data_IF_904148560900
#
_entry.id   IF_904148560900
#
_cell.length_a   1.000
_cell.length_b   1.000
_cell.length_c   1.000
_cell.angle_alpha   90.00
_cell.angle_beta   90.00
_cell.angle_gamma   90.00
#
_symmetry.space_group_name_H-M   'P 1'
#
loop_
_entity.id
_entity.type
_entity.pdbx_description
1 polymer ?
#
# COMPACT_ATOMS: atom_id res chain seq x y z
N UNK A 1 17.38 8.16 15.72
CA UNK A 1 16.70 8.42 15.49
C UNK A 1 16.15 9.79 16.85
N UNK A 2 15.84 11.03 16.44
CA UNK A 2 15.53 11.70 17.28
C UNK A 2 14.38 12.01 17.60
N UNK A 3 14.33 12.31 18.92
CA UNK A 3 12.96 12.41 19.85
C UNK A 3 12.98 13.96 20.70
N UNK A 4 10.91 14.30 20.35
CA UNK A 4 10.82 15.64 21.44
C UNK A 4 10.23 15.35 21.76
N UNK A 5 9.97 15.88 23.35
CA UNK A 5 8.80 16.63 24.00
C UNK A 5 8.00 17.59 24.10
N UNK A 6 6.75 17.34 23.72
CA UNK A 6 5.97 18.22 23.96
C UNK A 6 5.76 18.88 24.61
N UNK A 7 6.25 20.29 25.21
CA UNK A 7 6.09 21.02 25.97
C UNK A 7 4.03 21.54 26.42
N UNK A 8 3.92 22.08 27.71
CA UNK A 8 2.95 22.32 27.95
C UNK A 8 2.59 23.29 27.17
N UNK A 9 2.50 23.79 26.31
CA UNK A 9 1.70 25.19 25.00
C UNK A 9 1.61 24.28 23.79
N UNK A 10 2.06 23.02 23.86
CA UNK A 10 2.01 21.96 22.71
C UNK A 10 3.05 22.14 21.59
N UNK A 11 4.25 22.77 21.81
CA UNK A 11 5.27 22.93 21.10
C UNK A 11 6.11 22.05 21.17
N UNK A 12 7.11 21.26 20.23
CA UNK A 12 8.12 20.78 19.82
C UNK A 12 8.82 21.26 18.94
N UNK A 13 10.41 21.06 19.34
CA UNK A 13 11.45 20.92 18.37
C UNK A 13 12.42 19.59 18.31
N UNK A 14 12.72 19.43 17.14
CA UNK A 14 13.71 18.44 16.41
C UNK A 14 14.43 19.31 16.05
N UNK A 15 15.85 18.81 16.72
CA UNK A 15 17.26 19.68 15.81
C UNK A 15 17.86 18.26 15.35
N UNK A 16 18.16 18.88 14.10
CA UNK A 16 19.09 18.23 13.09
C UNK A 16 20.60 17.85 13.64
N UNK A 17 21.36 16.35 14.41
CA UNK A 17 22.33 16.85 14.15
C UNK A 17 23.47 17.80 12.81
N UNK A 18 23.94 18.74 13.50
CA UNK A 18 24.63 19.65 12.22
C UNK A 18 25.94 18.69 11.73
N UNK A 19 26.56 17.61 12.52
CA UNK A 19 27.54 17.39 12.12
C UNK A 19 27.68 15.91 11.16
N UNK A 20 26.21 15.72 10.77
CA UNK A 20 25.74 15.01 9.71
C UNK A 20 25.09 15.30 8.43
N UNK A 21 25.45 14.95 7.52
CA UNK A 21 24.98 15.57 5.95
C UNK A 21 23.38 15.47 6.14
N UNK A 22 22.40 16.23 6.49
CA UNK A 22 21.04 15.34 6.27
C UNK A 22 20.73 15.29 4.64
N UNK A 23 20.24 14.39 4.56
CA UNK A 23 20.04 13.13 3.34
C UNK A 23 18.44 14.22 2.44
N UNK A 24 18.34 14.53 1.53
CA UNK A 24 16.89 15.07 1.31
C UNK A 24 16.29 13.70 0.45
N UNK A 25 15.61 14.13 1.45
CA UNK A 25 13.80 13.08 0.69
C UNK A 25 12.20 13.21 1.84
N UNK A 26 11.95 11.82 1.91
CA UNK A 26 10.86 12.15 3.00
C UNK A 26 11.12 11.48 4.51
N UNK A 27 10.14 11.66 5.32
CA UNK A 27 10.71 11.72 6.45
C UNK A 27 8.66 11.39 7.18
N UNK A 28 9.28 10.65 8.71
CA UNK A 28 7.75 10.55 9.02
C UNK A 28 8.24 10.61 10.31
N UNK A 29 7.44 11.76 11.29
CA UNK A 29 6.95 11.96 12.36
C UNK A 29 5.73 10.74 13.14
N UNK A 30 6.35 10.10 14.36
CA UNK A 30 5.08 9.39 14.91
C UNK A 30 5.10 9.85 16.31
N UNK A 31 3.72 10.25 16.36
CA UNK A 31 3.21 10.88 17.34
C UNK A 31 2.49 9.89 18.55
N UNK A 32 2.00 8.57 18.39
CA UNK A 32 1.38 8.00 18.93
C UNK A 32 1.48 6.34 18.38
N UNK A 33 1.19 5.17 19.28
CA UNK A 33 0.92 3.75 18.78
C UNK A 33 -0.61 3.51 18.49
N UNK A 34 -1.19 2.90 17.58
CA UNK A 34 0.06 2.13 17.02
C UNK A 34 1.15 2.93 15.79
N UNK A 35 2.30 2.96 15.38
CA UNK A 35 3.09 4.26 14.57
C UNK A 35 2.29 3.94 12.84
N UNK A 36 1.59 3.28 12.51
CA UNK A 36 1.17 2.72 11.18
C UNK A 36 -0.31 4.04 10.66
N UNK A 37 -0.65 4.18 11.87
CA UNK A 37 -1.81 5.17 11.77
C UNK A 37 -2.07 6.62 12.40
N UNK A 38 -0.52 6.37 13.52
CA UNK A 38 -0.75 7.87 14.55
C UNK A 38 1.04 8.08 13.79
N UNK A 39 0.81 9.18 12.17
CA UNK A 39 1.85 9.38 11.81
C UNK A 39 1.82 10.51 10.86
N UNK A 40 2.88 10.84 10.71
CA UNK A 40 2.47 12.17 8.99
C UNK A 40 3.71 12.08 8.59
N UNK A 41 3.68 12.58 7.04
CA UNK A 41 4.87 12.44 6.67
C UNK A 41 5.29 13.48 6.06
N UNK A 42 6.84 14.14 5.66
CA UNK A 42 6.89 15.04 5.64
C UNK A 42 8.35 15.35 4.09
N UNK A 43 8.61 16.31 3.71
CA UNK A 43 9.54 16.43 2.49
C UNK A 43 11.21 17.24 3.45
N UNK A 44 12.11 16.87 4.13
CA UNK A 44 13.27 16.93 4.10
C UNK A 44 14.43 17.59 3.05
N UNK A 45 14.61 18.80 2.91
CA UNK A 45 15.92 18.98 1.62
C UNK A 45 17.06 19.89 2.18
N UNK A 46 16.87 19.85 3.15
CA UNK A 46 18.28 20.11 4.28
C UNK A 46 18.52 21.39 3.48
N UNK A 47 17.82 22.37 3.13
CA UNK A 47 18.61 23.56 3.19
C UNK A 47 17.19 25.03 3.87
N UNK A 48 16.15 24.54 4.23
CA UNK A 48 15.61 25.14 5.24
C UNK A 48 15.43 24.36 6.26
N UNK A 49 14.82 25.45 7.26
CA UNK A 49 14.12 25.11 8.47
C UNK A 49 12.58 24.49 8.35
N UNK A 50 11.83 23.75 9.05
CA UNK A 50 10.57 23.00 8.74
C UNK A 50 9.71 23.69 10.29
N UNK A 51 8.81 24.28 9.71
CA UNK A 51 7.95 25.27 11.37
C UNK A 51 6.59 24.51 10.44
N UNK A 52 5.54 24.11 11.75
CA UNK A 52 4.86 23.53 11.34
C UNK A 52 3.55 23.47 12.42
N UNK A 53 2.65 23.15 11.87
CA UNK A 53 1.11 23.13 13.11
C UNK A 53 0.48 22.04 12.97
N UNK A 54 0.27 21.02 13.72
CA UNK A 54 -0.35 19.38 13.95
C UNK A 54 -1.64 19.72 14.30
N UNK A 55 -2.65 19.04 13.95
CA UNK A 55 -4.21 19.36 14.39
C UNK A 55 -4.98 17.84 14.12
N UNK A 56 -5.32 16.98 15.16
CA UNK A 56 -5.91 15.83 14.95
C UNK A 56 -6.56 15.70 14.01
N UNK A 57 -7.54 16.84 13.79
CA UNK A 57 -8.58 16.30 12.41
C UNK A 57 -7.94 16.92 11.18
N UNK A 58 -7.88 18.15 11.61
CA UNK A 58 -7.06 18.70 9.96
C UNK A 58 -5.94 18.33 9.84
N UNK A 59 -4.91 17.46 10.26
CA UNK A 59 -3.76 16.54 9.99
C UNK A 59 -2.44 18.44 10.10
N UNK A 60 -1.58 17.94 9.13
CA UNK A 60 -0.21 19.02 9.61
C UNK A 60 -0.57 20.06 8.36
N UNK A 61 0.31 21.16 8.94
CA UNK A 61 -0.06 22.41 7.87
C UNK A 61 1.66 22.75 7.81
N UNK A 62 2.24 23.56 7.19
CA UNK A 62 3.50 24.25 7.21
C UNK A 62 3.36 25.33 7.20
N UNK A 63 3.82 25.76 8.14
CA UNK A 63 3.83 27.63 8.41
C UNK A 63 5.54 27.76 7.19
N UNK A 64 6.25 27.15 7.80
CA UNK A 64 7.40 27.13 6.52
C UNK A 64 7.95 26.12 6.55
N UNK A 65 8.31 25.64 4.95
CA UNK A 65 8.43 24.90 4.19
C UNK A 65 8.63 24.60 2.53
N UNK A 66 8.52 25.38 1.66
CA UNK A 66 8.87 25.96 0.42
C UNK A 66 8.20 24.27 -0.29
N UNK A 67 9.03 23.37 0.09
CA UNK A 67 8.38 21.85 -0.62
C UNK A 67 7.01 20.93 -0.14
N UNK A 68 7.26 21.00 1.37
CA UNK A 68 6.31 20.68 1.63
C UNK A 68 4.75 21.18 1.27
N UNK A 69 4.57 22.93 1.73
CA UNK A 69 3.86 23.59 0.84
C UNK A 69 3.10 23.81 -0.55
N UNK A 70 4.27 23.48 -1.39
CA UNK A 70 3.60 23.38 -2.62
C UNK A 70 2.96 21.79 -2.76
N UNK A 71 3.57 20.99 -2.37
CA UNK A 71 2.95 19.94 -2.12
C UNK A 71 1.59 19.66 -2.10
N UNK A 72 1.33 20.49 -0.48
CA UNK A 72 -0.29 20.68 -0.22
C UNK A 72 -0.98 21.23 -1.31
N UNK A 73 -0.51 22.14 -1.58
CA UNK A 73 -0.96 23.26 -2.26
C UNK A 73 -1.39 22.82 -4.16
N UNK A 74 -0.58 21.41 -4.46
CA UNK A 74 -0.52 21.13 -5.59
C UNK A 74 -1.67 20.21 -5.29
N UNK A 75 -1.56 19.20 -4.01
CA UNK A 75 -2.63 18.04 -3.75
C UNK A 75 -3.95 18.56 -3.49
N UNK A 76 -4.43 19.64 -3.19
CA UNK A 76 -5.20 20.93 -2.67
C UNK A 76 -6.26 21.09 -4.25
N UNK A 77 -5.07 21.57 -4.87
CA UNK A 77 -5.63 22.06 -6.56
C UNK A 77 -5.91 20.67 -7.42
N UNK A 78 -5.57 19.89 -7.18
CA UNK A 78 -6.06 18.47 -8.03
C UNK A 78 -7.12 17.99 -7.45
N UNK A 79 -7.37 18.18 -5.88
CA UNK A 79 -8.39 17.47 -5.75
C UNK A 79 -9.91 18.50 -5.93
N UNK A 80 -9.36 19.81 -5.44
CA UNK A 80 -10.30 21.00 -6.34
C UNK A 80 -11.50 20.20 -7.84
N UNK A 81 -10.38 19.97 -8.86
CA UNK A 81 -10.39 19.93 -10.19
C UNK A 81 -11.07 18.55 -10.36
N UNK A 82 -10.99 17.42 -9.54
CA UNK A 82 -11.08 16.36 -9.17
C UNK A 82 -12.82 16.44 -8.74
N UNK A 83 -13.01 17.33 -8.11
CA UNK A 83 -14.23 17.80 -7.75
C UNK A 83 -14.88 17.95 -8.76
N UNK A 84 -14.58 19.17 -9.76
CA UNK A 84 -15.30 19.01 -10.54
C UNK A 84 -15.55 17.98 -11.75
N UNK A 85 -14.41 17.37 -12.07
CA UNK A 85 -14.46 16.02 -12.57
C UNK A 85 -15.62 15.08 -12.28
N UNK A 86 -15.69 14.76 -11.48
CA UNK A 86 -17.10 14.30 -10.70
C UNK A 86 -18.19 15.12 -11.17
N UNK A 87 -18.63 16.40 -10.48
CA UNK A 87 -19.83 16.81 -10.85
C UNK A 87 -19.73 17.04 -11.78
N UNK A 88 -19.00 16.80 -13.12
CA UNK A 88 -19.33 17.12 -14.33
C UNK A 88 -20.19 15.79 -15.12
N UNK A 89 -19.34 14.47 -14.45
CA UNK A 89 -20.09 13.15 -15.18
C UNK A 89 -20.92 12.66 -13.87
N UNK A 90 -21.44 13.36 -13.08
CA UNK A 90 -22.84 13.25 -11.84
C UNK A 90 -23.99 13.91 -12.70
N UNK A 91 -23.36 15.45 -13.45
CA UNK A 91 -24.48 15.95 -13.94
C UNK A 91 -25.56 15.49 -15.17
N UNK A 92 -25.18 14.61 -15.52
CA UNK A 92 -25.77 13.90 -16.80
C UNK A 92 -26.05 14.37 -18.10
N UNK A 93 -25.39 15.45 -17.98
CA UNK A 93 -25.65 16.37 -19.31
C UNK A 93 -24.37 16.25 -20.18
N UNK A 94 -24.95 16.75 -21.51
CA UNK A 94 -23.42 16.87 -22.14
C UNK A 94 -22.61 17.75 -22.86
N UNK A 95 -22.39 18.36 -22.20
CA UNK A 95 -21.87 19.70 -22.20
C UNK A 95 -20.33 19.69 -22.36
N UNK A 96 -19.83 19.50 -23.42
CA UNK A 96 -18.49 19.53 -24.21
C UNK A 96 -17.96 20.33 -24.08
N UNK A 97 -18.25 21.68 -24.20
CA UNK A 97 -17.24 22.94 -23.84
C UNK A 97 -16.65 22.69 -22.17
N UNK A 98 -18.04 22.67 -20.74
CA UNK A 98 -17.77 22.39 -19.34
C UNK A 98 -16.36 21.42 -19.53
N UNK A 99 -16.43 19.97 -20.15
CA UNK A 99 -15.72 18.45 -20.09
C UNK A 99 -14.24 19.69 -20.56
N UNK A 100 -13.99 20.32 -21.88
CA UNK A 100 -12.99 20.85 -22.45
C UNK A 100 -12.02 21.75 -21.21
N UNK A 101 -13.00 22.46 -20.82
CA UNK A 101 -12.97 23.59 -19.78
C UNK A 101 -12.13 22.88 -18.50
N UNK A 102 -12.70 22.07 -17.95
CA UNK A 102 -12.23 21.36 -16.55
C UNK A 102 -10.83 20.77 -17.15
N UNK A 103 -10.57 19.81 -17.87
CA UNK A 103 -9.81 19.27 -18.23
C UNK A 103 -8.29 20.15 -19.15
N UNK A 104 -8.91 21.13 -19.66
CA UNK A 104 -7.17 22.54 -19.75
C UNK A 104 -7.26 23.02 -18.24
N UNK A 105 -8.18 23.15 -17.52
CA UNK A 105 -7.66 23.44 -16.07
C UNK A 105 -6.80 22.34 -15.60
N UNK A 106 -6.92 20.80 -15.65
CA UNK A 106 -6.36 20.33 -15.26
C UNK A 106 -4.70 20.23 -15.29
N UNK A 107 -5.10 20.67 -16.90
CA UNK A 107 -3.45 20.28 -17.65
C UNK A 107 -2.54 21.62 -17.61
N UNK A 108 -3.03 22.92 -17.35
CA UNK A 108 -2.40 23.74 -17.14
C UNK A 108 -2.16 23.82 -15.20
N UNK A 109 -2.93 23.38 -14.50
CA UNK A 109 -2.49 22.97 -13.07
C UNK A 109 -1.32 22.00 -13.00
N UNK A 110 -1.46 21.02 -13.76
CA UNK A 110 -0.34 20.30 -13.50
C UNK A 110 1.21 20.79 -14.19
N UNK A 111 1.01 21.67 -15.48
CA UNK A 111 2.12 22.33 -15.82
C UNK A 111 2.77 23.15 -14.63
N UNK A 112 1.73 24.15 -14.15
CA UNK A 112 2.03 25.21 -13.48
C UNK A 112 3.02 24.67 -12.18
N UNK A 113 2.59 23.59 -11.86
CA UNK A 113 3.19 22.80 -10.57
C UNK A 113 4.43 22.37 -10.73
N UNK A 114 4.42 21.24 -12.31
CA UNK A 114 5.92 20.82 -12.76
C UNK A 114 6.70 21.73 -12.96
N UNK A 115 6.44 23.11 -13.37
CA UNK A 115 7.73 23.97 -13.59
C UNK A 115 7.87 24.71 -12.12
N UNK A 116 6.74 25.07 -11.48
CA UNK A 116 7.30 25.59 -9.56
C UNK A 116 8.24 24.43 -8.96
N UNK A 117 7.89 23.38 -9.32
CA UNK A 117 8.65 22.37 -8.45
C UNK A 117 10.22 21.92 -8.72
N UNK A 118 10.39 22.38 -10.51
CA UNK A 118 12.01 21.93 -10.96
C UNK A 118 12.40 22.04 -9.95
N UNK A 119 13.67 20.95 -10.17
CA UNK A 119 15.26 21.11 -9.00
C UNK A 119 14.66 20.35 -7.75
N UNK A 120 13.39 20.70 -7.07
CA UNK A 120 12.93 20.44 -5.60
C UNK A 120 12.82 18.59 -5.54
N UNK A 121 13.07 17.97 -4.52
CA UNK A 121 12.82 16.24 -4.07
C UNK A 121 11.11 16.69 -4.57
N UNK A 122 10.21 17.11 -4.55
CA UNK A 122 8.82 17.03 -4.23
C UNK A 122 8.47 17.28 -6.12
N UNK A 123 9.14 17.62 -7.07
CA UNK A 123 9.54 17.27 -8.27
C UNK A 123 9.04 16.14 -8.47
N UNK A 124 9.58 14.78 -8.13
CA UNK A 124 9.46 13.38 -8.44
C UNK A 124 7.80 13.42 -8.05
N UNK A 125 7.44 13.72 -7.18
CA UNK A 125 5.97 13.25 -7.01
C UNK A 125 4.98 14.08 -7.65
N UNK A 126 5.21 15.39 -8.13
CA UNK A 126 4.11 16.07 -8.79
C UNK A 126 3.85 15.60 -9.90
N UNK A 127 5.56 14.89 -10.67
CA UNK A 127 4.98 14.40 -11.67
C UNK A 127 4.54 12.89 -11.80
N UNK A 128 5.33 12.08 -10.62
CA UNK A 128 4.51 10.87 -10.65
C UNK A 128 2.89 10.86 -10.26
N UNK A 129 2.47 12.22 -10.02
CA UNK A 129 0.90 12.32 -9.58
C UNK A 129 -0.05 12.42 -10.87
N UNK A 130 0.94 12.60 -11.93
CA UNK A 130 0.27 13.31 -13.47
C UNK A 130 -0.64 12.32 -13.49
N UNK A 131 -2.26 13.08 -13.62
CA UNK A 131 -3.38 12.42 -14.12
C UNK A 131 -3.18 12.06 -15.58
N UNK A 132 -3.95 11.39 -15.96
CA UNK A 132 -4.58 11.00 -17.58
C UNK A 132 -5.30 12.15 -17.66
N UNK A 133 -5.57 13.20 -19.11
CA UNK A 133 -5.80 14.10 -19.46
C UNK A 133 -6.46 13.92 -20.96
N UNK A 134 -7.80 13.54 -20.88
CA UNK A 134 -8.52 13.38 -22.24
C UNK A 134 -7.94 14.67 -23.25
N UNK A 135 -7.51 14.18 -24.84
CA UNK A 135 -7.51 14.76 -25.76
C UNK A 135 -8.50 15.33 -26.36
N UNK A 136 -10.07 14.29 -26.23
CA UNK A 136 -11.33 14.54 -26.57
C UNK A 136 -11.92 14.51 -25.67
N UNK A 137 -12.98 15.08 -26.24
CA UNK A 137 -14.48 14.30 -25.15
C UNK A 137 -14.74 12.52 -24.96
N UNK A 138 -14.80 12.23 -24.17
CA UNK A 138 -14.91 10.83 -23.52
C UNK A 138 -15.83 10.67 -22.25
N UNK A 139 -17.07 10.03 -22.92
CA UNK A 139 -17.70 9.15 -21.76
C UNK A 139 -17.17 9.07 -20.30
N UNK A 140 -18.17 8.70 -19.20
CA UNK A 140 -17.38 8.10 -18.19
C UNK A 140 -16.98 6.76 -18.04
N UNK A 141 -17.21 5.82 -18.86
CA UNK A 141 -17.06 4.52 -19.34
C UNK A 141 -15.57 4.91 -19.65
N UNK A 142 -15.32 5.27 -20.93
CA UNK A 142 -14.37 5.95 -21.26
C UNK A 142 -13.49 6.29 -20.86
N UNK A 143 -13.93 7.35 -20.07
CA UNK A 143 -12.71 8.19 -19.31
C UNK A 143 -12.29 7.08 -18.04
N UNK A 144 -13.17 6.47 -17.29
CA UNK A 144 -12.22 5.30 -16.37
C UNK A 144 -11.60 4.29 -16.95
N UNK A 145 -12.21 3.62 -17.85
CA UNK A 145 -10.66 2.55 -18.83
C UNK A 145 -9.37 3.71 -19.30
N UNK A 146 -9.83 4.74 -19.55
CA UNK A 146 -8.43 4.99 -19.92
C UNK A 146 -7.58 6.00 -18.47
N UNK A 147 -8.36 6.08 -17.70
CA UNK A 147 -7.42 6.36 -16.23
C UNK A 147 -7.10 5.20 -15.74
N UNK A 148 -7.92 4.00 -15.67
CA UNK A 148 -7.29 2.98 -15.37
C UNK A 148 -5.85 2.57 -16.10
N UNK A 149 -5.80 2.49 -17.29
CA UNK A 149 -5.14 1.76 -18.09
C UNK A 149 -3.92 2.86 -18.40
N UNK A 150 -3.90 4.67 -17.78
CA UNK A 150 -2.68 5.11 -17.36
C UNK A 150 -2.57 5.25 -16.16
N UNK A 151 -2.74 4.85 -15.81
CA UNK A 151 -2.45 4.91 -13.97
C UNK A 151 -1.07 5.10 -13.28
N UNK A 152 0.00 4.29 -13.82
CA UNK A 152 0.85 4.09 -13.28
C UNK A 152 2.40 4.87 -14.53
N UNK A 153 1.00 5.37 -15.80
CA UNK A 153 2.44 5.99 -16.86
C UNK A 153 3.37 6.60 -16.24
N UNK A 154 2.73 7.93 -15.83
CA UNK A 154 4.25 8.60 -14.89
C UNK A 154 4.49 8.23 -13.74
N UNK A 155 4.24 6.92 -13.13
CA UNK A 155 5.29 6.77 -11.80
C UNK A 155 6.49 5.44 -12.41
N UNK A 156 8.34 6.27 -12.31
CA UNK A 156 8.85 5.60 -12.01
C UNK A 156 8.74 4.86 -10.76
N UNK A 157 9.02 3.50 -10.86
CA UNK A 157 9.53 2.71 -10.07
C UNK A 157 10.99 2.44 -9.63
N UNK A 158 11.65 3.00 -10.41
CA UNK A 158 13.38 3.13 -10.21
C UNK A 158 13.58 3.81 -9.27
N UNK A 159 12.47 5.49 -9.00
CA UNK A 159 13.09 6.17 -9.06
C UNK A 159 13.55 6.27 -6.98
N UNK A 160 14.70 6.69 -6.47
CA UNK A 160 14.83 6.08 -5.44
C UNK A 160 13.88 7.63 -4.08
N UNK A 161 13.68 8.59 -5.05
CA UNK A 161 12.73 9.13 -3.95
C UNK A 161 11.37 8.97 -3.71
N UNK A 162 10.59 8.15 -4.94
CA UNK A 162 9.81 7.71 -4.72
C UNK A 162 9.89 6.68 -3.39
N UNK A 163 10.63 5.28 -3.92
CA UNK A 163 11.26 4.61 -3.26
C UNK A 163 11.33 4.75 -1.67
N UNK A 164 11.59 5.48 -1.22
CA UNK A 164 12.36 6.13 0.15
C UNK A 164 10.97 6.98 0.77
N UNK A 165 9.76 6.80 0.21
CA UNK A 165 8.60 7.14 0.89
C UNK A 165 7.58 6.20 0.70
N UNK A 166 5.95 6.35 1.42
CA UNK A 166 5.26 5.51 1.12
C UNK A 166 4.48 5.52 -0.41
N UNK A 167 4.90 6.53 -1.07
CA UNK A 167 3.81 6.71 -2.61
C UNK A 167 3.89 5.72 -3.43
N UNK A 168 4.77 4.64 -3.38
CA UNK A 168 4.31 3.41 -4.60
C UNK A 168 3.68 2.63 -3.62
N UNK A 169 3.93 2.67 -2.31
CA UNK A 169 2.82 1.68 -1.96
C UNK A 169 1.15 2.05 -1.64
N UNK A 170 1.11 3.32 -1.89
CA UNK A 170 -0.40 4.07 -1.85
C UNK A 170 -0.69 4.13 -2.79
N UNK A 171 0.14 4.31 -3.75
CA UNK A 171 -0.69 4.52 -5.15
C UNK A 171 -0.57 2.47 -6.10
N UNK A 172 0.13 1.98 -5.46
CA UNK A 172 -0.57 0.69 -5.86
C UNK A 172 -1.76 0.31 -5.25
N UNK A 173 -1.63 0.07 -3.63
CA UNK A 173 -2.98 -0.14 -3.16
C UNK A 173 -3.90 0.60 -3.73
N UNK A 174 -4.28 2.02 -3.54
CA UNK A 174 -4.99 2.61 -4.29
C UNK A 174 -5.57 2.17 -5.69
N UNK A 175 -4.71 1.66 -6.56
CA UNK A 175 -4.92 0.95 -7.87
C UNK A 175 -5.68 -0.42 -7.58
N UNK A 176 -4.94 -1.41 -6.73
CA UNK A 176 -5.53 -2.59 -6.99
C UNK A 176 -7.17 -2.72 -6.55
N UNK A 177 -7.26 -1.82 -4.81
CA UNK A 177 -8.67 -1.33 -4.65
C UNK A 177 -9.64 -1.19 -4.80
N UNK A 178 -8.67 0.23 -6.18
CA UNK A 178 -9.72 1.11 -6.67
C UNK A 178 -10.68 0.79 -7.87
N UNK A 179 -9.89 -0.21 -8.65
CA UNK A 179 -10.38 -0.26 -9.82
C UNK A 179 -11.25 -1.58 -9.91
N UNK A 180 -12.04 -2.87 -8.84
CA UNK A 180 -12.45 -3.51 -8.50
C UNK A 180 -13.83 -3.60 -9.47
N UNK A 181 -14.32 -4.80 -10.35
CA UNK A 181 -15.40 -4.80 -11.00
C UNK A 181 -16.45 -5.52 -9.64
N UNK A 182 -17.52 -5.02 -8.97
CA UNK A 182 -17.85 -5.38 -8.13
C UNK A 182 -18.95 -6.45 -8.12
N UNK A 183 -18.76 -7.18 -9.06
CA UNK A 183 -19.74 -8.44 -9.71
C UNK A 183 -18.57 -9.74 -9.95
N UNK A 184 -17.78 -8.92 -10.42
CA UNK A 184 -16.06 -10.11 -10.15
C UNK A 184 -14.95 -9.48 -9.30
N UNK A 185 -15.24 -9.44 -7.97
CA UNK A 185 -13.84 -8.37 -7.37
C UNK A 185 -12.34 -9.55 -7.27
N UNK A 186 -12.70 -10.92 -7.09
CA UNK A 186 -11.58 -11.33 -6.89
C UNK A 186 -10.74 -11.58 -8.55
N UNK A 187 -11.38 -11.60 -9.25
CA UNK A 187 -11.02 -11.49 -10.44
C UNK A 187 -10.15 -10.14 -10.71
N UNK A 188 -10.91 -9.14 -10.53
CA UNK A 188 -9.98 -7.90 -10.95
C UNK A 188 -9.10 -7.64 -9.78
N UNK A 189 -9.07 -8.19 -8.25
CA UNK A 189 -7.73 -8.15 -8.16
C UNK A 189 -6.55 -8.87 -7.93
N UNK A 190 -6.78 -10.02 -8.27
CA UNK A 190 -5.45 -10.91 -9.25
C UNK A 190 -5.15 -10.28 -11.12
N UNK A 191 -6.09 -9.31 -11.36
CA UNK A 191 -5.64 -8.36 -12.91
C UNK A 191 -4.98 -7.61 -12.43
N UNK A 192 -5.67 -6.72 -11.29
CA UNK A 192 -4.61 -5.75 -10.91
C UNK A 192 -3.50 -5.49 -10.30
N UNK A 193 -3.06 -7.01 -9.57
CA UNK A 193 -2.00 -7.13 -8.79
C UNK A 193 -1.27 -7.79 -10.43
N UNK A 194 -1.54 -8.64 -11.08
CA UNK A 194 -0.74 -8.99 -12.38
C UNK A 194 -0.38 -7.52 -13.13
N UNK A 195 -0.96 -6.19 -13.22
CA UNK A 195 -0.78 -5.48 -13.73
C UNK A 195 0.31 -4.43 -12.89
N UNK A 196 0.19 -4.68 -11.72
CA UNK A 196 1.32 -3.98 -10.46
C UNK A 196 2.78 -4.37 -10.82
N UNK A 197 2.32 -5.66 -10.61
CA UNK A 197 4.18 -6.91 -10.90
C UNK A 197 4.99 -6.06 -12.22
N UNK A 198 3.99 -6.29 -13.20
CA UNK A 198 4.19 -5.85 -14.48
C UNK A 198 4.47 -4.54 -14.84
N UNK A 199 4.42 -3.55 -14.11
CA UNK A 199 4.61 -1.94 -14.42
C UNK A 199 5.75 -1.79 -13.16
N UNK A 200 5.99 -2.39 -12.27
CA UNK A 200 7.12 -2.66 -11.07
C UNK A 200 8.62 -3.18 -12.04
N UNK A 201 8.04 -3.96 -13.08
CA UNK A 201 9.25 -4.28 -14.04
C UNK A 201 10.14 -4.93 -13.26
N UNK A 202 11.87 -4.85 -13.29
CA UNK A 202 12.76 -5.57 -13.27
C UNK A 202 13.58 -4.84 -11.98
N UNK A 203 12.40 -4.99 -10.53
CA UNK A 203 12.98 -4.48 -8.93
C UNK A 203 12.33 -5.13 -8.34
N UNK A 204 12.98 -6.55 -7.89
CA UNK A 204 12.73 -7.22 -6.86
C UNK A 204 12.70 -6.72 -5.51
N UNK A 205 13.49 -5.59 -4.95
CA UNK A 205 12.90 -4.89 -4.13
C UNK A 205 11.51 -4.66 -3.77
N UNK A 206 11.18 -3.65 -4.70
CA UNK A 206 10.20 -2.51 -4.70
C UNK A 206 9.10 -3.88 -4.84
N UNK A 207 9.18 -5.04 -5.55
CA UNK A 207 8.27 -5.79 -5.90
C UNK A 207 7.97 -6.48 -4.53
N UNK A 208 8.96 -7.18 -3.67
CA UNK A 208 8.70 -7.66 -2.38
C UNK A 208 8.21 -7.08 -1.39
N UNK A 209 8.26 -5.96 -1.24
CA UNK A 209 7.68 -4.99 -0.10
C UNK A 209 6.19 -4.70 -0.76
N UNK A 210 5.98 -4.39 -1.94
CA UNK A 210 4.27 -3.94 -2.23
C UNK A 210 3.71 -5.37 -2.22
N UNK A 211 4.25 -6.48 -2.86
CA UNK A 211 3.51 -7.68 -2.57
C UNK A 211 3.57 -8.51 -1.25
N UNK A 212 4.68 -8.13 -0.42
CA UNK A 212 3.95 -8.45 1.27
C UNK A 212 3.04 -7.23 1.83
N UNK A 213 3.08 -6.19 1.61
CA UNK A 213 1.70 -5.28 1.94
C UNK A 213 0.43 -5.99 1.30
N UNK A 214 0.57 -6.19 -0.05
CA UNK A 214 -1.12 -6.62 -0.72
C UNK A 214 -1.23 -8.19 0.22
N UNK A 215 -0.49 -8.94 -0.10
CA UNK A 215 -0.63 -10.19 0.76
C UNK A 215 -1.08 -10.50 1.83
N UNK A 216 -0.20 -9.38 3.34
CA UNK A 216 -1.20 -9.37 4.27
C UNK A 216 -2.61 -8.74 4.56
N UNK A 217 -2.75 -7.41 3.67
CA UNK A 217 -4.15 -7.39 3.26
C UNK A 217 -5.15 -8.43 2.87
N UNK A 218 -4.41 -9.29 2.25
CA UNK A 218 -5.98 -10.45 1.81
C UNK A 218 -5.30 -11.13 3.04
N UNK A 219 -4.39 -11.52 4.02
CA UNK A 219 -4.42 -12.74 4.90
C UNK A 219 -5.26 -12.24 5.88
N UNK A 220 -5.16 -10.68 6.34
CA UNK A 220 -5.62 -10.29 7.17
C UNK A 220 -7.39 -10.01 7.01
N UNK A 221 -7.78 -9.75 5.84
CA UNK A 221 -8.85 -9.86 5.30
C UNK A 221 -9.85 -11.23 5.40
N UNK A 222 -9.37 -12.71 5.66
CA UNK A 222 -9.34 -14.33 5.35
C UNK A 222 -9.42 -14.29 4.20
N UNK A 223 -9.01 -13.90 3.25
CA UNK A 223 -9.30 -13.74 1.12
C UNK A 223 -8.00 -14.89 0.81
N UNK A 224 -8.10 -15.87 1.56
CA UNK A 224 -7.19 -17.43 1.11
C UNK A 224 -6.66 -17.54 -0.46
N UNK A 225 -7.77 -17.18 -1.30
CA UNK A 225 -7.88 -17.71 -2.37
C UNK A 225 -6.64 -16.10 -3.09
N UNK A 226 -6.69 -14.90 -3.15
CA UNK A 226 -5.85 -13.78 -3.25
C UNK A 226 -4.72 -13.76 -2.41
N UNK A 227 -4.62 -14.14 -1.34
CA UNK A 227 -3.19 -14.26 -0.15
C UNK A 227 -2.69 -15.40 -1.19
N UNK A 228 -2.71 -16.56 -1.59
CA UNK A 228 -2.37 -17.78 -1.74
C UNK A 228 -1.84 -17.40 -3.56
N UNK A 229 -2.81 -17.04 -4.03
CA UNK A 229 -2.53 -16.28 -5.16
C UNK A 229 -0.99 -15.25 -5.22
N UNK A 230 -0.96 -14.92 -4.78
CA UNK A 230 0.06 -13.56 -4.17
C UNK A 230 1.40 -14.11 -3.67
N UNK A 231 1.12 -15.03 -2.67
CA UNK A 231 2.37 -15.98 -2.47
C UNK A 231 2.86 -16.65 -3.17
N UNK A 232 1.65 -17.19 -3.58
CA UNK A 232 2.42 -18.91 -4.49
C UNK A 232 3.24 -18.14 -5.82
N UNK A 233 2.63 -17.35 -6.26
CA UNK A 233 3.01 -17.20 -7.80
C UNK A 233 4.09 -15.84 -7.82
N UNK A 234 3.80 -15.11 -7.42
CA UNK A 234 4.64 -14.04 -6.79
C UNK A 234 5.99 -13.73 -5.76
N UNK A 235 5.50 -14.34 -4.80
CA UNK A 235 6.23 -13.51 -3.57
C UNK A 235 7.20 -14.56 -2.83
N UNK A 236 6.83 -15.97 -2.91
CA UNK A 236 7.78 -17.15 -2.34
C UNK A 236 8.79 -17.12 -3.44
N UNK A 237 8.84 -16.91 -4.87
CA UNK A 237 9.88 -16.76 -5.36
C UNK A 237 11.18 -15.93 -5.11
N UNK A 238 10.76 -14.29 -5.11
CA UNK A 238 11.21 -13.33 -4.16
C UNK A 238 11.69 -14.08 -2.96
N UNK A 239 11.05 -14.21 -2.15
CA UNK A 239 10.96 -14.76 -0.51
C UNK A 239 12.59 -15.48 -0.77
N UNK A 240 12.75 -16.56 -1.34
CA UNK A 240 13.70 -17.65 -1.82
C UNK A 240 15.01 -17.05 -2.15
N UNK A 241 14.99 -16.65 -3.51
CA UNK A 241 15.93 -15.77 -3.99
C UNK A 241 16.69 -14.38 -3.21
N UNK A 242 15.57 -13.75 -2.40
CA UNK A 242 16.29 -12.81 -1.12
C UNK A 242 16.64 -13.45 0.13
N UNK A 243 16.37 -15.25 0.43
CA UNK A 243 17.24 -15.75 1.31
C UNK A 243 16.24 -14.98 2.59
N UNK A 244 15.00 -14.84 2.38
CA UNK A 244 13.83 -14.70 3.47
C UNK A 244 13.30 -15.43 4.12
N UNK A 245 14.15 -16.17 4.50
CA UNK A 245 13.17 -17.46 5.02
C UNK A 245 11.87 -17.93 6.00
N UNK A 246 11.58 -16.53 6.53
CA UNK A 246 10.30 -16.13 7.49
C UNK A 246 9.15 -15.89 6.88
N UNK A 247 9.76 -15.10 5.77
CA UNK A 247 8.80 -14.71 4.54
C UNK A 247 8.21 -15.89 3.71
N UNK A 248 9.36 -16.67 3.20
CA UNK A 248 9.15 -18.19 2.81
C UNK A 248 8.04 -19.08 3.55
N UNK A 249 8.75 -19.53 4.47
CA UNK A 249 7.79 -19.98 5.38
C UNK A 249 6.52 -19.59 5.97
N UNK A 250 6.55 -18.53 5.56
CA UNK A 250 4.86 -17.62 6.02
C UNK A 250 4.00 -18.37 5.11
N UNK A 251 4.83 -17.67 3.98
CA UNK A 251 3.51 -17.97 2.68
C UNK A 251 3.33 -19.52 2.78
N UNK A 252 4.41 -20.32 2.64
CA UNK A 252 4.06 -21.99 2.30
C UNK A 252 3.14 -22.31 3.61
N UNK A 253 3.28 -22.09 4.88
CA UNK A 253 2.50 -22.20 5.84
C UNK A 253 0.78 -22.00 5.93
N UNK A 254 0.54 -20.69 5.91
CA UNK A 254 -0.18 -20.33 4.90
C UNK A 254 -1.20 -20.56 3.91
N UNK A 255 -0.78 -21.19 2.85
CA UNK A 255 -1.15 -22.59 1.87
C UNK A 255 -1.61 -23.42 2.57
N UNK A 256 -0.47 -24.26 3.04
CA UNK A 256 -1.04 -25.40 3.66
C UNK A 256 -2.25 -25.12 5.01
N UNK A 257 -2.02 -24.51 5.39
CA UNK A 257 -3.05 -24.07 6.51
C UNK A 257 -4.74 -23.39 5.18
N UNK A 258 -4.38 -23.60 4.42
CA UNK A 258 -5.57 -22.90 3.81
C UNK A 258 -6.55 -23.74 3.30
N UNK A 259 -8.35 -23.91 3.29
CA UNK A 259 -9.97 -24.72 3.01
C UNK A 259 -8.86 -25.73 1.60
N UNK A 260 -9.18 -26.52 1.24
CA UNK A 260 -8.74 -28.01 0.69
C UNK A 260 -7.89 -28.20 0.21
N UNK A 261 -6.77 -27.60 1.04
CA UNK A 261 -4.91 -28.06 1.03
C UNK A 261 -4.86 -29.21 1.69
N UNK A 262 -4.23 -30.18 1.83
CA UNK A 262 -3.50 -30.94 2.45
C UNK A 262 -3.14 -30.06 3.90
N UNK A 263 -3.33 -30.97 4.98
CA UNK A 263 -2.73 -30.72 6.43
C UNK A 263 -1.51 -30.71 6.39
N UNK A 264 -0.36 -29.92 6.94
CA UNK A 264 0.96 -30.00 7.34
C UNK A 264 1.00 -31.24 8.40
N UNK A 265 1.33 -32.79 7.95
CA UNK A 265 1.75 -33.58 8.81
C UNK A 265 2.93 -33.97 10.19
N UNK A 266 2.08 -33.81 11.13
CA UNK A 266 2.96 -33.72 12.47
C UNK A 266 2.88 -34.85 13.52
N UNK A 267 3.36 -35.20 14.77
CA UNK A 267 3.10 -36.08 15.38
C UNK A 267 1.96 -35.83 16.51
N UNK A 268 1.47 -36.51 16.43
CA UNK A 268 -0.02 -36.69 17.56
C UNK A 268 0.20 -37.76 18.69
N UNK A 269 -0.11 -37.58 19.86
CA UNK A 269 0.10 -38.49 21.37
C UNK A 269 -1.52 -38.85 21.12
N UNK A 270 -1.60 -39.82 20.82
CA UNK A 270 -2.87 -40.41 21.43
C UNK A 270 -2.85 -41.32 22.64
N UNK A 271 -3.59 -41.18 23.77
CA UNK A 271 -4.04 -41.96 24.50
C UNK A 271 -5.06 -43.04 24.29
N UNK A 272 -4.56 -44.36 24.48
CA UNK A 272 -5.99 -45.40 25.14
C UNK A 272 -6.46 -44.93 25.82
N UNK A 273 -7.25 -46.17 26.47
CA UNK A 273 -8.28 -46.21 27.63
C UNK A 273 -8.10 -46.72 28.71
N UNK A 274 -6.21 -47.13 28.83
CA UNK A 274 -5.51 -47.76 29.91
C UNK A 274 -4.08 -46.58 29.90
N UNK A 275 -4.46 -45.35 29.56
CA UNK A 275 -3.54 -44.31 29.47
C UNK A 275 -2.15 -44.61 28.95
N UNK A 276 -1.96 -45.93 28.08
CA UNK A 276 -1.16 -45.79 27.13
C UNK A 276 -0.58 -44.63 26.04
N UNK A 277 0.62 -43.66 25.79
CA UNK A 277 0.31 -42.97 25.18
C UNK A 277 1.32 -43.70 24.04
N UNK A 278 0.78 -43.25 22.13
CA UNK A 278 1.03 -44.12 21.44
C UNK A 278 1.45 -42.91 20.58
N UNK A 279 2.54 -42.90 19.54
CA UNK A 279 3.29 -41.42 19.16
C UNK A 279 2.33 -41.84 17.52
N UNK A 280 1.28 -41.03 16.81
CA UNK A 280 1.06 -41.45 14.96
C UNK A 280 1.43 -39.76 14.19
N UNK A 281 1.18 -40.05 13.23
CA UNK A 281 1.16 -38.96 12.41
C UNK A 281 0.15 -38.51 12.48
N UNK A 282 -0.34 -37.20 11.82
CA UNK A 282 -1.95 -37.07 11.68
C UNK A 282 -2.31 -37.47 10.23
N UNK A 283 -1.31 -37.91 9.08
CA UNK A 283 -1.94 -38.17 8.06
C UNK A 283 -2.09 -39.91 8.08
N UNK A 284 -1.26 -40.84 9.13
CA UNK A 284 -1.63 -42.10 10.04
C UNK A 284 -2.88 -42.33 10.51
N UNK A 285 -3.99 -40.94 10.61
CA UNK A 285 -4.91 -41.56 11.61
C UNK A 285 -6.45 -41.73 10.56
N UNK A 286 -6.53 -42.82 11.09
CA UNK A 286 -7.99 -43.36 10.46
C UNK A 286 -9.35 -44.05 11.21
N UNK A 287 -9.28 -43.16 12.13
CA UNK A 287 -10.23 -43.71 13.36
C UNK A 287 -11.46 -43.04 13.17
N UNK A 288 -11.58 -41.89 12.01
CA UNK A 288 -12.85 -40.90 11.96
C UNK A 288 -12.76 -40.18 10.38
N UNK A 289 -13.55 -40.02 10.00
CA UNK A 289 -13.93 -39.33 8.47
C UNK A 289 -13.56 -37.69 8.77
N UNK A 290 -13.55 -37.28 9.78
CA UNK A 290 -13.48 -35.92 9.83
C UNK A 290 -12.15 -35.98 10.96
N UNK A 291 -11.61 -34.84 11.26
CA UNK A 291 -10.57 -34.50 12.38
C UNK A 291 -10.83 -32.48 12.64
N UNK A 292 -11.15 -32.91 13.73
CA UNK A 292 -11.01 -31.44 14.45
C UNK A 292 -9.74 -31.05 14.76
N UNK A 293 -8.50 -30.13 14.54
CA UNK A 293 -7.69 -29.46 14.97
C UNK A 293 -7.34 -28.34 15.83
N UNK A 294 -7.28 -28.28 17.64
CA UNK A 294 -7.55 -27.62 18.23
C UNK A 294 -5.89 -26.99 18.64
N UNK A 295 -5.49 -25.65 18.38
CA UNK A 295 -4.66 -25.32 19.08
C UNK A 295 -4.56 -24.60 19.94
N UNK A 296 -3.66 -25.23 21.11
CA UNK A 296 -4.37 -24.32 22.46
C UNK A 296 -2.37 -24.02 22.90
N UNK A 297 -2.59 -22.83 23.78
CA UNK A 297 -1.03 -22.27 24.98
C UNK A 297 -0.77 -23.68 25.92
N UNK A 298 -1.51 -24.52 26.27
CA UNK A 298 -1.09 -25.70 27.47
C UNK A 298 -1.00 -26.79 26.66
N UNK A 299 -1.49 -27.31 25.88
CA UNK A 299 -1.84 -28.69 24.96
C UNK A 299 -2.37 -28.40 23.64
N UNK A 300 -1.53 -29.61 23.12
CA UNK A 300 -1.99 -29.97 21.42
C UNK A 300 -3.05 -31.03 21.85
N UNK A 301 -4.26 -30.51 21.83
CA UNK A 301 -5.19 -31.58 22.13
C UNK A 301 -6.12 -32.34 20.70
N UNK A 302 -6.01 -34.01 20.65
CA UNK A 302 -6.29 -34.28 19.15
C UNK A 302 -7.52 -34.93 19.48
N UNK A 303 -8.78 -35.13 18.62
CA UNK A 303 -10.28 -35.39 18.50
C UNK A 303 -11.15 -35.41 19.26
N UNK A 304 -12.07 -34.49 18.52
CA UNK A 304 -13.63 -34.87 19.07
C UNK A 304 -14.04 -35.25 17.81
N UNK A 305 -14.66 -36.40 17.92
CA UNK A 305 -15.94 -37.05 16.76
C UNK A 305 -16.56 -35.93 16.04
#
# INVERSE_FOLDING_TARGET
MANAEVNKKGEFELKLDSTTAVIPGTYRIVYAQPQDEHNFDFILNGKENIELQFDLEKGVSFTKSQENKLYQSYNRSIALVNKSIRNYYGSQKDDKKGFKEIFDILARTQLEFEKASKGMVVHNFIKACKPYIPTKYEDLMTFSNHVKANYFKNIDFGNTQLQNSNFLISNTVNYVFGFVDPNNQGVSYMKNVDTVVKEIGNNPKVKKTILKILWNKFVNANNETLANYIGTTYLLAIAQATQDKELADNIIYFEMASIGKTAPDFAVEIKDQKNKTTLKTLSALDTAENYLIVFSEYHLFALFR
#
